data_IF_081840627816
#
_entry.id   IF_081840627816
#
_cell.length_a   1.000
_cell.length_b   1.000
_cell.length_c   1.000
_cell.angle_alpha   90.00
_cell.angle_beta   90.00
_cell.angle_gamma   90.00
#
_symmetry.space_group_name_H-M   'P 1'
#
loop_
_entity.id
_entity.type
_entity.pdbx_description
1 polymer ?
2 non-polymer ?
3 non-polymer ?
4 water ?
#
# COMPACT_ATOMS: atom_id res chain seq x y z
N UNK A 39 -21.06 -3.35 -14.99
CA UNK A 39 -20.51 -3.65 -13.61
C UNK A 39 -19.16 -4.37 -13.58
N UNK A 40 -18.29 -4.03 -14.52
CA UNK A 40 -16.94 -4.58 -14.60
C UNK A 40 -15.82 -3.52 -14.69
N UNK A 41 -16.18 -2.26 -14.87
CA UNK A 41 -15.19 -1.23 -15.12
C UNK A 41 -14.37 -0.90 -13.87
N UNK A 42 -13.18 -0.37 -14.12
CA UNK A 42 -12.29 0.02 -13.05
C UNK A 42 -12.87 1.15 -12.23
N UNK A 43 -12.59 1.15 -10.92
CA UNK A 43 -12.92 2.26 -10.07
C UNK A 43 -11.69 3.07 -9.72
N UNK A 44 -11.72 4.35 -10.08
CA UNK A 44 -10.56 5.22 -9.91
C UNK A 44 -10.55 5.98 -8.58
N UNK A 45 -11.42 5.56 -7.66
CA UNK A 45 -11.36 5.99 -6.26
C UNK A 45 -11.04 4.83 -5.33
N UNK A 46 -10.52 3.75 -5.92
CA UNK A 46 -10.11 2.57 -5.18
C UNK A 46 -8.61 2.35 -5.40
N UNK A 47 -7.87 2.39 -4.31
CA UNK A 47 -6.41 2.41 -4.31
C UNK A 47 -5.91 1.12 -3.67
N UNK A 48 -5.03 0.39 -4.36
CA UNK A 48 -4.55 -0.86 -3.81
C UNK A 48 -3.04 -0.76 -3.60
N UNK A 49 -2.61 -0.92 -2.34
CA UNK A 49 -1.18 -0.76 -2.00
C UNK A 49 -0.32 -1.89 -2.58
N UNK A 50 0.65 -1.46 -3.37
CA UNK A 50 1.45 -2.35 -4.22
C UNK A 50 2.93 -2.22 -3.86
N UNK A 51 3.61 -3.36 -3.78
CA UNK A 51 5.01 -3.45 -3.38
C UNK A 51 5.82 -4.01 -4.55
N UNK A 52 6.90 -3.30 -4.90
CA UNK A 52 7.71 -3.64 -6.07
C UNK A 52 9.11 -4.11 -5.70
N UNK A 53 9.24 -4.68 -4.51
CA UNK A 53 10.54 -4.99 -3.93
C UNK A 53 10.97 -6.46 -4.07
N UNK A 54 10.20 -7.24 -4.80
CA UNK A 54 10.47 -8.67 -4.94
C UNK A 54 11.45 -8.91 -6.07
N UNK A 55 12.30 -9.93 -5.97
CA UNK A 55 13.18 -10.29 -7.10
C UNK A 55 13.08 -11.73 -7.54
N UNK A 56 13.57 -12.03 -8.75
CA UNK A 56 13.72 -13.43 -9.19
C UNK A 56 15.06 -13.62 -9.84
N UNK A 57 15.50 -14.87 -9.86
CA UNK A 57 16.72 -15.22 -10.54
C UNK A 57 16.58 -14.84 -12.02
N UNK A 58 15.38 -15.03 -12.58
CA UNK A 58 15.17 -14.78 -14.00
C UNK A 58 15.51 -13.33 -14.39
N UNK A 59 15.05 -12.38 -13.59
CA UNK A 59 15.24 -10.97 -13.90
C UNK A 59 16.34 -10.29 -13.09
N UNK A 60 16.38 -10.54 -11.78
CA UNK A 60 17.27 -9.77 -10.89
C UNK A 60 18.50 -10.55 -10.50
N UNK A 61 18.49 -11.84 -10.78
CA UNK A 61 19.60 -12.71 -10.41
C UNK A 61 19.57 -13.08 -8.93
N UNK A 62 18.50 -12.70 -8.25
CA UNK A 62 18.39 -12.96 -6.81
C UNK A 62 16.95 -12.86 -6.30
N UNK A 63 16.70 -13.52 -5.18
CA UNK A 63 15.36 -13.60 -4.58
C UNK A 63 15.08 -12.58 -3.43
N UNK A 64 15.20 -11.31 -3.84
CA UNK A 64 14.99 -10.18 -2.96
C UNK A 64 13.60 -10.24 -2.32
N UNK A 65 13.56 -10.02 -1.00
CA UNK A 65 12.35 -9.96 -0.19
C UNK A 65 11.74 -11.33 0.09
N UNK A 66 11.81 -12.25 -0.86
CA UNK A 66 11.44 -13.61 -0.55
C UNK A 66 12.38 -14.13 0.55
N UNK A 67 13.65 -13.72 0.48
CA UNK A 67 14.57 -13.78 1.62
C UNK A 67 14.44 -12.53 2.45
N UNK A 68 14.43 -12.68 3.77
CA UNK A 68 14.22 -11.53 4.66
C UNK A 68 14.74 -11.85 6.05
N UNK A 69 15.25 -10.83 6.72
CA UNK A 69 15.65 -10.97 8.11
C UNK A 69 14.44 -11.24 9.00
N UNK A 70 14.63 -12.07 10.02
CA UNK A 70 13.63 -12.21 11.07
C UNK A 70 13.91 -11.12 12.13
N UNK A 71 12.81 -10.39 12.47
CA UNK A 71 12.99 -9.31 13.39
C UNK A 71 13.14 -9.82 14.83
N UNK A 72 14.05 -9.23 15.61
CA UNK A 72 14.10 -9.60 17.02
C UNK A 72 12.86 -9.08 17.74
N UNK A 73 12.55 -9.70 18.85
CA UNK A 73 11.43 -9.29 19.70
C UNK A 73 11.82 -7.99 20.40
N UNK A 74 11.08 -6.89 20.15
CA UNK A 74 11.42 -5.62 20.80
C UNK A 74 11.30 -5.63 22.32
N UNK A 75 10.60 -6.62 22.88
CA UNK A 75 10.52 -6.79 24.34
C UNK A 75 11.33 -7.98 24.87
N UNK A 76 12.14 -8.62 24.02
CA UNK A 76 12.76 -9.92 24.32
C UNK A 76 14.22 -9.93 24.77
N UNK A 77 14.77 -8.77 25.11
CA UNK A 77 16.11 -8.72 25.69
C UNK A 77 17.26 -8.80 24.70
N UNK A 78 18.48 -8.74 25.23
CA UNK A 78 19.69 -8.64 24.42
C UNK A 78 20.21 -10.00 23.95
N UNK A 79 21.09 -9.96 22.96
CA UNK A 79 21.70 -11.16 22.41
C UNK A 79 20.79 -12.09 21.61
N UNK A 80 19.71 -11.56 21.04
CA UNK A 80 18.89 -12.36 20.15
C UNK A 80 19.63 -12.58 18.84
N UNK A 81 19.57 -13.80 18.34
CA UNK A 81 20.10 -14.15 17.02
C UNK A 81 18.91 -14.74 16.28
N UNK A 82 17.98 -13.88 15.85
CA UNK A 82 16.72 -14.34 15.27
C UNK A 82 16.90 -15.07 13.95
N UNK A 83 17.95 -14.71 13.21
CA UNK A 83 18.25 -15.35 11.95
C UNK A 83 17.51 -14.73 10.80
N UNK A 84 17.44 -15.50 9.72
CA UNK A 84 16.88 -15.03 8.45
C UNK A 84 16.09 -16.13 7.77
N UNK A 85 15.17 -15.70 6.94
CA UNK A 85 14.44 -16.59 6.05
C UNK A 85 15.21 -16.56 4.73
N UNK A 86 15.63 -17.73 4.22
CA UNK A 86 16.55 -17.70 3.06
C UNK A 86 15.97 -17.44 1.68
N UNK A 87 14.63 -17.41 1.55
CA UNK A 87 14.04 -17.20 0.24
C UNK A 87 14.28 -18.27 -0.76
N UNK A 88 14.41 -19.50 -0.28
CA UNK A 88 14.45 -20.67 -1.13
C UNK A 88 13.05 -20.99 -1.59
N UNK A 89 12.89 -21.91 -2.51
CA UNK A 89 11.54 -22.30 -2.89
C UNK A 89 10.74 -22.80 -1.68
N UNK A 90 11.39 -23.50 -0.79
CA UNK A 90 10.72 -24.10 0.34
C UNK A 90 10.40 -23.13 1.47
N UNK A 91 11.22 -22.08 1.60
CA UNK A 91 11.17 -21.19 2.76
C UNK A 91 11.27 -19.73 2.33
N UNK A 92 10.10 -19.10 2.23
CA UNK A 92 9.99 -17.69 1.85
C UNK A 92 9.42 -16.87 3.01
N UNK A 93 9.59 -15.56 2.92
CA UNK A 93 9.28 -14.65 4.00
C UNK A 93 7.80 -14.24 3.94
N UNK A 94 6.94 -15.23 4.07
CA UNK A 94 5.50 -15.02 4.12
C UNK A 94 4.89 -16.23 4.77
N UNK A 95 3.75 -16.06 5.44
CA UNK A 95 2.98 -17.18 5.92
C UNK A 95 2.11 -17.83 4.83
N UNK A 96 1.97 -17.15 3.68
CA UNK A 96 1.25 -17.63 2.50
C UNK A 96 2.25 -17.88 1.37
N UNK A 97 1.77 -18.39 0.23
CA UNK A 97 2.65 -18.72 -0.88
C UNK A 97 2.04 -18.21 -2.19
N UNK A 98 2.77 -17.36 -2.92
CA UNK A 98 2.22 -16.80 -4.15
C UNK A 98 1.92 -17.83 -5.23
N UNK A 99 0.78 -17.71 -5.91
CA UNK A 99 0.49 -18.49 -7.10
C UNK A 99 1.54 -18.30 -8.16
N UNK A 100 2.09 -17.09 -8.26
CA UNK A 100 3.13 -16.80 -9.26
C UNK A 100 4.54 -17.18 -8.86
N UNK A 101 4.71 -17.77 -7.69
CA UNK A 101 6.01 -18.18 -7.21
C UNK A 101 6.85 -17.02 -6.76
N UNK A 102 8.16 -17.24 -6.63
CA UNK A 102 9.10 -16.23 -6.16
C UNK A 102 9.42 -15.30 -7.34
N UNK A 103 8.51 -14.38 -7.61
CA UNK A 103 8.60 -13.58 -8.78
C UNK A 103 9.48 -12.34 -8.61
N UNK A 104 9.90 -11.78 -9.74
CA UNK A 104 10.55 -10.49 -9.79
C UNK A 104 9.53 -9.41 -10.10
N UNK A 105 9.58 -8.34 -9.31
CA UNK A 105 8.79 -7.14 -9.59
C UNK A 105 9.27 -6.38 -10.83
N UNK A 106 10.43 -6.75 -11.36
CA UNK A 106 10.93 -6.20 -12.64
C UNK A 106 10.71 -7.09 -13.88
N UNK A 107 9.95 -8.18 -13.69
CA UNK A 107 9.71 -9.09 -14.79
C UNK A 107 8.48 -8.56 -15.54
N UNK A 108 8.65 -8.07 -16.78
CA UNK A 108 7.48 -7.58 -17.52
C UNK A 108 6.31 -8.57 -17.62
N UNK A 109 6.58 -9.90 -17.65
CA UNK A 109 5.53 -10.87 -17.77
C UNK A 109 4.71 -10.97 -16.44
N UNK A 110 5.39 -10.81 -15.31
CA UNK A 110 4.68 -10.75 -14.00
C UNK A 110 3.85 -9.49 -13.95
N UNK A 111 4.40 -8.39 -14.42
CA UNK A 111 3.67 -7.12 -14.36
C UNK A 111 2.38 -7.21 -15.17
N UNK A 112 2.44 -7.78 -16.36
CA UNK A 112 1.24 -8.01 -17.16
C UNK A 112 0.16 -8.77 -16.38
N UNK A 113 0.57 -9.85 -15.73
CA UNK A 113 -0.34 -10.67 -14.91
C UNK A 113 -0.93 -9.88 -13.74
N UNK A 114 -0.11 -9.08 -13.07
CA UNK A 114 -0.60 -8.24 -11.99
C UNK A 114 -1.62 -7.26 -12.51
N UNK A 115 -1.38 -6.63 -13.65
CA UNK A 115 -2.35 -5.67 -14.16
C UNK A 115 -3.67 -6.36 -14.52
N UNK A 116 -3.63 -7.58 -15.04
CA UNK A 116 -4.86 -8.32 -15.30
C UNK A 116 -5.59 -8.65 -13.98
N UNK A 117 -4.83 -8.89 -12.90
CA UNK A 117 -5.42 -9.09 -11.58
C UNK A 117 -6.09 -7.81 -11.04
N UNK A 118 -5.48 -6.65 -11.27
CA UNK A 118 -6.12 -5.36 -10.93
C UNK A 118 -7.42 -5.22 -11.72
N UNK A 119 -7.42 -5.57 -13.01
CA UNK A 119 -8.66 -5.50 -13.81
C UNK A 119 -9.72 -6.42 -13.21
N UNK A 120 -9.35 -7.64 -12.81
CA UNK A 120 -10.30 -8.56 -12.20
C UNK A 120 -10.89 -7.98 -10.90
N UNK A 121 -10.05 -7.30 -10.11
CA UNK A 121 -10.45 -6.73 -8.83
C UNK A 121 -11.20 -5.43 -8.99
N UNK A 122 -11.19 -4.84 -10.18
CA UNK A 122 -11.76 -3.51 -10.45
C UNK A 122 -11.10 -2.36 -9.72
N UNK A 123 -9.85 -2.59 -9.30
CA UNK A 123 -9.09 -1.59 -8.56
C UNK A 123 -8.35 -0.70 -9.56
N UNK A 124 -8.80 0.54 -9.74
CA UNK A 124 -8.25 1.39 -10.78
C UNK A 124 -6.95 2.06 -10.49
N UNK A 125 -6.56 2.13 -9.20
CA UNK A 125 -5.32 2.81 -8.82
C UNK A 125 -4.35 1.91 -8.04
N UNK A 126 -3.15 1.83 -8.57
CA UNK A 126 -2.05 1.10 -7.96
C UNK A 126 -1.26 2.13 -7.17
N UNK A 127 -1.23 1.95 -5.85
CA UNK A 127 -0.55 2.89 -4.96
C UNK A 127 0.83 2.30 -4.63
N UNK A 128 1.82 2.80 -5.36
CA UNK A 128 3.14 2.19 -5.40
C UNK A 128 4.04 2.60 -4.25
N UNK A 129 4.51 1.63 -3.45
CA UNK A 129 5.47 1.89 -2.39
C UNK A 129 6.69 2.55 -3.00
N UNK A 130 7.20 3.59 -2.35
CA UNK A 130 8.31 4.36 -2.90
C UNK A 130 9.27 4.70 -1.78
N UNK A 131 10.49 4.16 -1.93
CA UNK A 131 11.53 4.20 -0.91
C UNK A 131 12.72 5.09 -1.24
N UNK A 132 12.64 5.82 -2.34
CA UNK A 132 13.70 6.76 -2.71
C UNK A 132 15.06 6.07 -2.74
N UNK A 133 15.12 4.97 -3.48
CA UNK A 133 16.36 4.20 -3.60
C UNK A 133 17.42 4.91 -4.42
N UNK A 134 17.01 5.78 -5.35
CA UNK A 134 17.96 6.56 -6.18
C UNK A 134 18.94 5.63 -6.88
N UNK A 135 18.40 4.59 -7.50
CA UNK A 135 19.20 3.63 -8.25
C UNK A 135 18.51 3.32 -9.56
N UNK A 136 19.32 2.95 -10.52
CA UNK A 136 18.87 2.56 -11.85
C UNK A 136 17.74 1.52 -11.84
N UNK A 137 17.88 0.54 -10.95
CA UNK A 137 16.92 -0.56 -10.91
C UNK A 137 15.53 -0.08 -10.49
N UNK A 138 15.46 0.85 -9.52
CA UNK A 138 14.17 1.48 -9.12
C UNK A 138 13.57 2.24 -10.28
N UNK A 139 14.38 3.05 -10.95
CA UNK A 139 13.87 3.87 -12.05
C UNK A 139 13.30 2.99 -13.15
N UNK A 140 14.03 1.93 -13.47
CA UNK A 140 13.56 1.03 -14.52
C UNK A 140 12.21 0.40 -14.13
N UNK A 141 12.14 -0.07 -12.90
CA UNK A 141 10.97 -0.76 -12.41
C UNK A 141 9.72 0.16 -12.44
N UNK A 142 9.88 1.40 -12.00
CA UNK A 142 8.76 2.31 -12.00
C UNK A 142 8.25 2.51 -13.43
N UNK A 143 9.17 2.67 -14.39
CA UNK A 143 8.72 2.84 -15.77
C UNK A 143 8.02 1.59 -16.30
N UNK A 144 8.52 0.40 -15.95
CA UNK A 144 7.84 -0.84 -16.36
C UNK A 144 6.43 -0.94 -15.80
N UNK A 145 6.27 -0.55 -14.54
CA UNK A 145 4.97 -0.60 -13.89
C UNK A 145 3.98 0.38 -14.53
N UNK A 146 4.42 1.61 -14.79
CA UNK A 146 3.58 2.56 -15.47
C UNK A 146 3.16 2.07 -16.85
N UNK A 147 4.11 1.54 -17.60
CA UNK A 147 3.81 1.05 -18.93
C UNK A 147 2.78 -0.09 -18.88
N UNK A 148 3.00 -1.05 -17.98
CA UNK A 148 2.10 -2.19 -17.90
C UNK A 148 0.72 -1.73 -17.45
N UNK A 149 0.67 -0.84 -16.48
CA UNK A 149 -0.60 -0.28 -16.01
C UNK A 149 -1.40 0.35 -17.16
N UNK A 150 -0.72 1.13 -17.97
CA UNK A 150 -1.44 1.88 -19.02
C UNK A 150 -2.12 0.97 -20.01
N UNK A 151 -1.54 -0.20 -20.27
CA UNK A 151 -2.14 -1.13 -21.23
C UNK A 151 -3.54 -1.59 -20.80
N UNK A 152 -3.82 -1.48 -19.50
CA UNK A 152 -5.08 -1.92 -18.96
C UNK A 152 -5.86 -0.78 -18.33
N UNK A 153 -5.47 0.46 -18.61
CA UNK A 153 -6.14 1.67 -18.11
C UNK A 153 -6.07 1.79 -16.56
N UNK A 154 -5.09 1.13 -15.95
CA UNK A 154 -4.82 1.28 -14.54
C UNK A 154 -3.98 2.53 -14.36
N UNK A 155 -4.19 3.22 -13.24
CA UNK A 155 -3.43 4.41 -12.89
C UNK A 155 -2.49 4.10 -11.73
N UNK A 156 -1.44 4.91 -11.62
CA UNK A 156 -0.43 4.73 -10.60
C UNK A 156 -0.29 6.04 -9.83
N UNK A 157 -0.32 5.93 -8.51
CA UNK A 157 0.08 7.00 -7.61
C UNK A 157 1.18 6.47 -6.69
N UNK A 158 1.82 7.34 -5.92
CA UNK A 158 2.96 6.96 -5.07
C UNK A 158 2.60 7.01 -3.59
N UNK A 159 3.07 6.00 -2.89
CA UNK A 159 2.98 5.84 -1.46
C UNK A 159 4.35 6.13 -0.88
N UNK A 160 4.55 7.34 -0.37
CA UNK A 160 5.84 7.83 0.03
C UNK A 160 6.20 7.33 1.42
N UNK A 161 7.21 6.44 1.44
CA UNK A 161 7.63 5.76 2.63
C UNK A 161 8.64 6.60 3.43
N UNK A 162 8.90 6.19 4.69
CA UNK A 162 9.83 6.90 5.55
C UNK A 162 11.29 6.57 5.25
N UNK A 163 11.77 7.17 4.18
CA UNK A 163 13.17 7.02 3.78
C UNK A 163 14.12 7.84 4.67
N UNK A 164 15.43 7.51 4.65
CA UNK A 164 16.33 8.16 5.57
C UNK A 164 16.39 9.69 5.43
N UNK A 165 16.34 10.38 6.57
CA UNK A 165 16.38 11.85 6.62
C UNK A 165 15.21 12.51 5.91
N UNK A 166 14.10 11.79 5.72
CA UNK A 166 12.94 12.38 5.09
C UNK A 166 12.54 13.63 5.85
N UNK A 167 12.29 14.69 5.11
CA UNK A 167 11.88 15.97 5.71
C UNK A 167 11.11 16.71 4.65
N UNK A 168 10.52 17.86 4.98
CA UNK A 168 9.63 18.47 3.99
C UNK A 168 10.34 19.05 2.77
N UNK A 169 11.63 19.38 2.93
CA UNK A 169 12.39 19.92 1.82
C UNK A 169 12.74 18.84 0.79
N UNK A 170 13.28 17.71 1.27
CA UNK A 170 13.53 16.64 0.31
C UNK A 170 12.25 15.95 -0.17
N UNK A 171 11.18 16.02 0.63
CA UNK A 171 9.89 15.55 0.14
C UNK A 171 9.44 16.42 -1.03
N UNK A 172 9.56 17.75 -0.89
CA UNK A 172 9.17 18.60 -2.00
C UNK A 172 10.01 18.26 -3.25
N UNK A 173 11.31 18.11 -3.05
CA UNK A 173 12.19 17.82 -4.18
C UNK A 173 11.81 16.50 -4.84
N UNK A 174 11.39 15.52 -4.06
CA UNK A 174 10.97 14.23 -4.57
C UNK A 174 9.60 14.23 -5.24
N UNK A 175 8.67 15.05 -4.72
CA UNK A 175 7.40 15.28 -5.37
C UNK A 175 7.61 15.94 -6.72
N UNK A 176 8.48 16.96 -6.77
CA UNK A 176 8.82 17.61 -8.03
C UNK A 176 9.44 16.59 -9.01
N UNK A 177 10.36 15.77 -8.52
CA UNK A 177 11.02 14.78 -9.37
C UNK A 177 10.00 13.79 -9.92
N UNK A 178 9.11 13.30 -9.05
CA UNK A 178 8.13 12.30 -9.50
C UNK A 178 7.14 12.88 -10.50
N UNK A 179 6.65 14.11 -10.25
CA UNK A 179 5.74 14.72 -11.18
C UNK A 179 6.46 15.07 -12.50
N UNK A 180 7.70 15.52 -12.41
CA UNK A 180 8.49 15.81 -13.62
C UNK A 180 8.77 14.57 -14.46
N UNK A 181 9.19 13.49 -13.80
CA UNK A 181 9.58 12.27 -14.53
C UNK A 181 8.36 11.53 -15.05
N UNK A 182 7.27 11.49 -14.24
CA UNK A 182 6.16 10.58 -14.50
C UNK A 182 4.81 11.25 -14.73
N UNK A 183 4.70 12.55 -14.47
CA UNK A 183 3.43 13.23 -14.53
C UNK A 183 2.76 13.25 -15.88
N UNK A 184 3.54 13.17 -16.97
CA UNK A 184 2.99 13.12 -18.32
C UNK A 184 2.81 11.68 -18.83
N UNK A 185 3.15 10.68 -18.01
CA UNK A 185 2.86 9.31 -18.39
C UNK A 185 1.36 9.12 -18.38
N UNK A 186 0.78 8.46 -19.42
CA UNK A 186 -0.67 8.32 -19.43
C UNK A 186 -1.28 7.57 -18.24
N UNK A 187 -0.47 6.77 -17.54
CA UNK A 187 -0.97 6.03 -16.39
C UNK A 187 -0.82 6.78 -15.07
N UNK A 188 -0.21 7.95 -15.08
CA UNK A 188 -0.02 8.71 -13.83
C UNK A 188 -1.39 9.20 -13.34
N UNK A 189 -1.69 8.88 -12.08
CA UNK A 189 -3.00 9.24 -11.53
C UNK A 189 -3.18 10.71 -11.24
N UNK A 190 -4.36 11.22 -11.59
CA UNK A 190 -4.84 12.49 -11.05
C UNK A 190 -6.28 12.37 -10.63
N UNK A 191 -6.62 13.12 -9.58
CA UNK A 191 -8.01 13.23 -9.11
C UNK A 191 -8.39 14.70 -9.27
N UNK A 192 -9.38 14.99 -10.12
CA UNK A 192 -9.80 16.37 -10.41
C UNK A 192 -8.60 17.29 -10.70
N UNK A 193 -7.68 16.78 -11.52
CA UNK A 193 -6.55 17.55 -11.97
C UNK A 193 -5.31 17.50 -11.10
N UNK A 194 -5.37 16.84 -9.95
CA UNK A 194 -4.28 16.84 -8.98
C UNK A 194 -3.68 15.46 -8.80
N UNK A 195 -2.34 15.35 -8.82
CA UNK A 195 -1.74 14.11 -8.33
C UNK A 195 -2.16 13.83 -6.88
N UNK A 196 -2.04 12.58 -6.47
CA UNK A 196 -2.33 12.18 -5.09
C UNK A 196 -1.16 11.38 -4.54
N UNK A 197 -0.70 11.71 -3.34
CA UNK A 197 0.33 10.94 -2.64
C UNK A 197 -0.19 10.50 -1.28
N UNK A 198 0.03 9.25 -0.94
CA UNK A 198 -0.11 8.78 0.44
C UNK A 198 1.22 8.96 1.14
N UNK A 199 1.20 9.45 2.37
CA UNK A 199 2.43 9.64 3.14
C UNK A 199 2.43 8.76 4.37
N UNK A 200 3.21 7.68 4.33
CA UNK A 200 3.28 6.76 5.46
C UNK A 200 4.08 7.40 6.60
N UNK A 201 3.60 7.19 7.83
CA UNK A 201 4.21 7.72 9.06
C UNK A 201 4.42 9.26 8.96
N UNK A 202 3.41 9.93 8.41
CA UNK A 202 3.43 11.38 8.35
C UNK A 202 3.54 12.06 9.72
N UNK A 203 3.09 11.38 10.79
CA UNK A 203 3.31 11.85 12.18
C UNK A 203 4.76 11.96 12.62
N UNK A 204 5.68 11.30 11.92
CA UNK A 204 7.10 11.46 12.22
C UNK A 204 7.59 12.87 11.88
N UNK A 205 6.74 13.73 11.28
CA UNK A 205 7.17 15.07 10.90
C UNK A 205 6.19 16.05 11.56
N UNK A 206 6.75 17.06 12.22
CA UNK A 206 5.95 18.02 12.98
C UNK A 206 5.03 18.81 12.07
N UNK A 207 3.82 19.17 12.58
CA UNK A 207 2.94 20.01 11.76
C UNK A 207 3.55 21.35 11.34
N UNK A 208 4.41 21.94 12.18
CA UNK A 208 5.07 23.19 11.80
C UNK A 208 5.96 23.02 10.55
N UNK A 209 6.55 21.84 10.37
CA UNK A 209 7.27 21.55 9.12
C UNK A 209 6.32 21.30 7.97
N UNK A 210 5.31 20.46 8.17
CA UNK A 210 4.33 20.24 7.12
C UNK A 210 3.70 21.54 6.61
N UNK A 211 3.42 22.48 7.51
CA UNK A 211 2.78 23.75 7.13
C UNK A 211 3.59 24.47 6.05
N UNK A 212 4.91 24.32 6.11
CA UNK A 212 5.79 25.01 5.15
C UNK A 212 5.56 24.50 3.74
N UNK A 213 5.21 23.22 3.64
CA UNK A 213 4.96 22.57 2.37
C UNK A 213 3.52 22.65 1.90
N UNK A 214 2.61 22.56 2.87
CA UNK A 214 1.20 22.30 2.58
C UNK A 214 0.23 23.42 2.83
N UNK A 215 0.62 24.44 3.60
CA UNK A 215 -0.23 25.62 3.68
C UNK A 215 -0.04 26.46 2.42
N UNK A 216 -1.09 27.12 1.93
CA UNK A 216 -0.91 28.03 0.80
C UNK A 216 0.12 29.15 1.05
N UNK A 217 0.33 29.48 2.32
CA UNK A 217 1.32 30.47 2.70
C UNK A 217 2.68 29.93 3.10
N UNK A 218 2.87 28.62 3.03
CA UNK A 218 4.11 28.02 3.50
C UNK A 218 5.33 28.42 2.70
N UNK A 219 6.48 28.46 3.40
CA UNK A 219 7.70 28.94 2.77
C UNK A 219 8.15 28.13 1.56
N UNK A 220 7.79 26.86 1.48
CA UNK A 220 8.10 26.05 0.33
C UNK A 220 6.83 25.39 -0.21
N UNK A 221 5.74 26.16 -0.24
CA UNK A 221 4.46 25.59 -0.57
C UNK A 221 4.44 24.94 -1.96
N UNK A 222 3.68 23.85 -2.05
CA UNK A 222 3.26 23.32 -3.34
C UNK A 222 1.92 23.85 -3.80
N UNK A 223 1.18 24.53 -2.91
CA UNK A 223 -0.16 24.99 -3.30
C UNK A 223 -0.04 26.07 -4.39
N UNK A 224 -0.93 26.01 -5.38
CA UNK A 224 -0.95 26.92 -6.50
C UNK A 224 0.29 26.82 -7.41
N UNK A 225 1.07 25.75 -7.30
CA UNK A 225 2.22 25.54 -8.16
C UNK A 225 1.91 24.41 -9.10
N UNK A 226 2.86 24.16 -10.00
CA UNK A 226 2.77 23.01 -10.92
C UNK A 226 2.87 21.66 -10.20
N UNK A 227 3.27 21.70 -8.94
CA UNK A 227 3.54 20.50 -8.17
C UNK A 227 2.56 20.27 -7.05
N UNK A 228 1.43 20.99 -7.10
CA UNK A 228 0.37 20.77 -6.14
C UNK A 228 -0.11 19.31 -6.22
N UNK A 229 -0.63 18.79 -5.10
CA UNK A 229 -1.09 17.42 -5.02
C UNK A 229 -2.00 17.26 -3.83
N UNK A 230 -2.85 16.24 -3.89
CA UNK A 230 -3.63 15.82 -2.73
C UNK A 230 -2.68 15.01 -1.86
N UNK A 231 -2.46 15.47 -0.64
CA UNK A 231 -1.54 14.85 0.30
C UNK A 231 -2.36 14.16 1.37
N UNK A 232 -2.25 12.84 1.45
CA UNK A 232 -3.07 11.99 2.29
C UNK A 232 -2.18 11.44 3.39
N UNK A 233 -2.33 11.93 4.62
CA UNK A 233 -1.50 11.53 5.74
C UNK A 233 -2.03 10.31 6.45
N UNK A 234 -1.17 9.65 7.23
CA UNK A 234 -1.54 8.46 7.93
C UNK A 234 -2.11 8.83 9.30
N UNK A 235 -3.44 8.66 9.45
CA UNK A 235 -4.10 8.84 10.74
C UNK A 235 -3.89 7.58 11.56
N UNK A 236 -3.16 7.70 12.68
CA UNK A 236 -2.90 6.58 13.58
C UNK A 236 -3.81 6.60 14.81
N UNK A 237 -3.56 7.54 15.72
CA UNK A 237 -4.07 7.46 17.09
C UNK A 237 -5.38 8.23 17.30
N UNK A 238 -5.61 8.74 18.51
CA UNK A 238 -6.94 9.21 18.87
C UNK A 238 -7.24 10.55 18.19
N UNK A 239 -8.53 10.90 18.08
CA UNK A 239 -8.91 12.18 17.50
C UNK A 239 -8.32 13.39 18.22
N UNK A 240 -8.10 13.29 19.52
CA UNK A 240 -7.56 14.42 20.28
C UNK A 240 -6.18 14.81 19.75
N UNK A 241 -5.44 13.82 19.27
CA UNK A 241 -4.13 14.04 18.69
C UNK A 241 -4.21 14.28 17.17
N UNK A 242 -4.99 13.45 16.48
CA UNK A 242 -4.95 13.43 15.03
C UNK A 242 -5.70 14.57 14.38
N UNK A 243 -6.79 15.02 14.98
CA UNK A 243 -7.54 16.13 14.37
C UNK A 243 -6.69 17.41 14.27
N UNK A 244 -6.07 17.88 15.38
CA UNK A 244 -5.25 19.09 15.23
C UNK A 244 -4.02 18.85 14.34
N UNK A 245 -3.46 17.64 14.37
CA UNK A 245 -2.33 17.29 13.48
C UNK A 245 -2.71 17.55 12.02
N UNK A 246 -3.81 16.92 11.59
CA UNK A 246 -4.21 17.00 10.20
C UNK A 246 -4.52 18.44 9.80
N UNK A 247 -5.21 19.17 10.68
CA UNK A 247 -5.53 20.55 10.38
C UNK A 247 -4.29 21.42 10.31
N UNK A 248 -3.44 21.32 11.34
CA UNK A 248 -2.24 22.18 11.46
C UNK A 248 -1.17 21.85 10.45
N UNK A 249 -1.16 20.61 9.97
CA UNK A 249 -0.21 20.19 8.93
C UNK A 249 -0.71 20.45 7.53
N UNK A 250 -1.99 20.82 7.39
CA UNK A 250 -2.58 21.16 6.09
C UNK A 250 -2.65 19.98 5.12
N UNK A 251 -2.82 18.78 5.67
CA UNK A 251 -3.09 17.62 4.81
C UNK A 251 -4.44 17.75 4.12
N UNK A 252 -4.54 17.23 2.92
CA UNK A 252 -5.80 17.22 2.18
C UNK A 252 -6.71 16.11 2.63
N UNK A 253 -6.18 15.12 3.31
CA UNK A 253 -6.95 13.97 3.72
C UNK A 253 -6.09 13.01 4.51
N UNK A 254 -6.65 11.83 4.80
CA UNK A 254 -5.99 10.86 5.61
C UNK A 254 -6.47 9.46 5.30
N UNK A 255 -5.56 8.50 5.53
CA UNK A 255 -5.80 7.07 5.39
C UNK A 255 -5.32 6.39 6.64
N UNK A 256 -5.62 5.09 6.76
CA UNK A 256 -5.37 4.38 8.02
C UNK A 256 -4.39 3.21 7.90
N UNK A 257 -4.20 2.72 6.67
CA UNK A 257 -3.26 1.64 6.27
C UNK A 257 -3.53 0.26 6.88
N UNK A 258 -3.45 0.15 8.21
CA UNK A 258 -3.31 -1.19 8.80
C UNK A 258 -4.47 -2.11 8.49
N UNK A 259 -4.16 -3.32 8.01
CA UNK A 259 -5.18 -4.29 7.69
C UNK A 259 -5.76 -4.96 8.91
N UNK A 260 -5.06 -4.91 10.05
CA UNK A 260 -5.49 -5.57 11.26
C UNK A 260 -6.40 -4.64 12.07
N UNK A 261 -7.66 -5.06 12.20
CA UNK A 261 -8.61 -4.25 12.95
C UNK A 261 -8.15 -4.07 14.39
N UNK A 262 -8.27 -2.83 14.88
CA UNK A 262 -7.93 -2.53 16.25
C UNK A 262 -6.46 -2.31 16.52
N UNK A 263 -5.62 -2.41 15.48
CA UNK A 263 -4.19 -2.18 15.67
C UNK A 263 -3.91 -0.74 16.14
N UNK A 264 -4.64 0.20 15.53
CA UNK A 264 -4.67 1.59 15.96
C UNK A 264 -6.12 2.04 16.03
N UNK A 265 -6.33 3.22 16.64
CA UNK A 265 -7.63 3.87 16.58
C UNK A 265 -8.11 3.96 15.12
N UNK A 266 -7.22 4.42 14.24
CA UNK A 266 -7.60 4.62 12.86
C UNK A 266 -7.99 3.35 12.13
N UNK A 267 -7.39 2.23 12.50
CA UNK A 267 -7.71 0.94 11.89
C UNK A 267 -8.77 0.16 12.67
N UNK A 268 -9.54 0.85 13.50
CA UNK A 268 -10.70 0.27 14.18
C UNK A 268 -11.96 0.73 13.46
N UNK A 269 -12.59 -0.15 12.65
CA UNK A 269 -13.65 0.34 11.75
C UNK A 269 -14.89 0.96 12.39
N UNK A 270 -15.19 0.62 13.63
CA UNK A 270 -16.30 1.29 14.32
C UNK A 270 -16.04 2.79 14.51
N UNK A 271 -14.80 3.26 14.35
CA UNK A 271 -14.54 4.70 14.35
C UNK A 271 -14.75 5.42 13.02
N UNK A 272 -14.97 4.67 11.95
CA UNK A 272 -14.95 5.26 10.63
C UNK A 272 -16.12 6.21 10.35
N UNK A 273 -17.32 5.91 10.86
CA UNK A 273 -18.40 6.90 10.71
C UNK A 273 -18.05 8.30 11.27
N UNK A 274 -17.51 8.31 12.49
CA UNK A 274 -17.11 9.54 13.17
C UNK A 274 -15.95 10.24 12.45
N UNK A 275 -15.00 9.43 11.98
CA UNK A 275 -13.85 9.98 11.25
C UNK A 275 -14.31 10.64 9.94
N UNK A 276 -15.26 10.02 9.25
CA UNK A 276 -15.81 10.59 8.03
C UNK A 276 -16.59 11.87 8.31
N UNK A 277 -17.39 11.89 9.39
CA UNK A 277 -18.12 13.12 9.78
C UNK A 277 -17.15 14.27 9.99
N UNK A 278 -16.05 14.00 10.71
CA UNK A 278 -15.07 15.04 10.94
C UNK A 278 -14.43 15.48 9.62
N UNK A 279 -14.05 14.50 8.80
CA UNK A 279 -13.47 14.80 7.50
C UNK A 279 -14.35 15.74 6.65
N UNK A 280 -15.63 15.40 6.56
CA UNK A 280 -16.53 16.22 5.77
C UNK A 280 -16.68 17.62 6.35
N UNK A 281 -16.75 17.73 7.68
CA UNK A 281 -16.89 19.02 8.34
C UNK A 281 -15.66 19.91 8.12
N UNK A 282 -14.50 19.27 7.86
CA UNK A 282 -13.24 20.00 7.77
C UNK A 282 -12.62 20.01 6.38
N UNK A 283 -13.39 19.61 5.38
CA UNK A 283 -12.95 19.60 4.00
C UNK A 283 -11.80 18.68 3.69
N UNK A 284 -11.74 17.55 4.38
CA UNK A 284 -10.68 16.57 4.21
C UNK A 284 -11.23 15.32 3.54
N UNK A 285 -10.35 14.63 2.84
CA UNK A 285 -10.68 13.37 2.18
C UNK A 285 -10.24 12.17 3.04
N UNK A 286 -11.18 11.36 3.48
CA UNK A 286 -10.91 10.17 4.29
C UNK A 286 -10.92 8.97 3.37
N UNK A 287 -9.78 8.25 3.37
CA UNK A 287 -9.59 7.08 2.53
C UNK A 287 -9.28 5.90 3.47
N UNK A 288 -10.29 5.32 4.10
CA UNK A 288 -10.04 4.19 5.00
C UNK A 288 -9.37 3.05 4.27
N UNK A 289 -8.54 2.32 5.00
CA UNK A 289 -7.84 1.16 4.44
C UNK A 289 -8.50 -0.15 4.95
N UNK A 290 -8.82 -1.01 4.01
CA UNK A 290 -9.43 -2.30 4.31
C UNK A 290 -8.47 -3.41 3.85
N UNK A 291 -8.49 -4.51 4.58
CA UNK A 291 -7.68 -5.64 4.19
C UNK A 291 -8.32 -6.96 4.51
N UNK A 292 -7.80 -8.07 3.94
CA UNK A 292 -8.45 -9.35 4.06
C UNK A 292 -8.06 -10.17 5.29
N UNK A 293 -7.05 -9.72 5.99
CA UNK A 293 -6.49 -10.42 7.13
C UNK A 293 -5.12 -9.88 7.41
N UNK A 294 -4.45 -10.46 8.41
CA UNK A 294 -3.09 -10.07 8.76
C UNK A 294 -2.40 -11.23 9.45
N UNK A 295 -1.17 -11.51 9.02
CA UNK A 295 -0.28 -12.40 9.76
C UNK A 295 1.14 -12.20 9.26
N UNK A 296 2.05 -11.91 10.19
CA UNK A 296 3.44 -11.61 9.83
C UNK A 296 4.41 -12.43 10.64
N UNK A 297 3.98 -13.59 11.17
CA UNK A 297 4.80 -14.28 12.15
C UNK A 297 6.01 -15.01 11.57
N UNK A 298 6.08 -15.24 10.25
CA UNK A 298 7.35 -15.76 9.69
C UNK A 298 8.48 -14.76 9.93
N UNK A 299 8.23 -13.48 9.67
CA UNK A 299 9.25 -12.44 9.87
C UNK A 299 9.27 -11.77 11.26
N UNK A 300 8.12 -11.86 11.97
CA UNK A 300 7.98 -11.29 13.32
C UNK A 300 7.29 -12.33 14.22
N UNK A 301 8.03 -13.38 14.64
CA UNK A 301 7.42 -14.51 15.37
C UNK A 301 6.73 -14.15 16.67
N UNK A 302 7.16 -13.04 17.25
CA UNK A 302 6.66 -12.46 18.51
C UNK A 302 5.40 -11.61 18.32
N UNK A 303 4.95 -11.42 17.07
CA UNK A 303 3.86 -10.48 16.80
C UNK A 303 2.49 -11.13 16.60
N UNK A 304 2.29 -12.31 17.19
CA UNK A 304 1.05 -13.03 17.00
C UNK A 304 -0.22 -12.35 17.46
N UNK A 305 -0.14 -11.40 18.39
CA UNK A 305 -1.35 -10.69 18.81
C UNK A 305 -2.02 -9.90 17.69
N UNK A 306 -1.27 -9.57 16.64
CA UNK A 306 -1.79 -8.81 15.52
C UNK A 306 -2.45 -9.71 14.47
N UNK A 307 -2.35 -11.03 14.62
CA UNK A 307 -2.97 -11.92 13.63
C UNK A 307 -4.47 -11.65 13.58
N UNK A 308 -4.97 -11.55 12.35
CA UNK A 308 -6.41 -11.51 12.07
C UNK A 308 -6.70 -12.55 11.03
N UNK A 309 -7.51 -13.54 11.40
CA UNK A 309 -7.81 -14.68 10.55
C UNK A 309 -8.76 -14.29 9.43
N UNK A 310 -8.56 -14.86 8.26
CA UNK A 310 -9.36 -14.52 7.08
C UNK A 310 -10.76 -15.07 7.12
N UNK A 311 -10.94 -16.21 7.78
CA UNK A 311 -12.24 -16.91 7.88
C UNK A 311 -12.98 -16.98 6.55
N UNK A 312 -12.30 -17.51 5.53
CA UNK A 312 -12.92 -17.76 4.22
C UNK A 312 -13.54 -16.51 3.60
N UNK A 313 -12.95 -15.36 3.89
CA UNK A 313 -13.39 -14.09 3.36
C UNK A 313 -14.28 -13.26 4.26
N UNK A 314 -14.74 -13.81 5.38
CA UNK A 314 -15.68 -13.06 6.19
C UNK A 314 -15.03 -11.82 6.84
N UNK A 315 -13.75 -11.92 7.18
CA UNK A 315 -13.05 -10.74 7.73
C UNK A 315 -13.00 -9.59 6.72
N UNK A 316 -12.62 -9.91 5.48
CA UNK A 316 -12.56 -8.91 4.42
C UNK A 316 -13.93 -8.27 4.18
N UNK A 317 -14.94 -9.12 4.10
CA UNK A 317 -16.32 -8.63 3.89
C UNK A 317 -16.72 -7.67 5.00
N UNK A 318 -16.42 -8.01 6.25
CA UNK A 318 -16.83 -7.15 7.35
C UNK A 318 -16.15 -5.80 7.28
N UNK A 319 -14.86 -5.80 6.96
CA UNK A 319 -14.11 -4.56 6.95
C UNK A 319 -14.53 -3.66 5.75
N UNK A 320 -14.68 -4.27 4.58
CA UNK A 320 -15.08 -3.52 3.39
C UNK A 320 -16.50 -2.94 3.61
N UNK A 321 -17.40 -3.73 4.17
CA UNK A 321 -18.76 -3.23 4.50
C UNK A 321 -18.68 -1.98 5.38
N UNK A 322 -17.82 -1.97 6.39
CA UNK A 322 -17.72 -0.81 7.29
C UNK A 322 -17.24 0.42 6.55
N UNK A 323 -16.28 0.23 5.64
CA UNK A 323 -15.79 1.38 4.85
C UNK A 323 -16.92 1.99 4.03
N UNK A 324 -17.68 1.14 3.34
CA UNK A 324 -18.78 1.59 2.50
C UNK A 324 -19.85 2.28 3.34
N UNK A 325 -20.17 1.68 4.48
CA UNK A 325 -21.21 2.21 5.36
C UNK A 325 -20.83 3.57 5.93
N UNK A 326 -19.53 3.83 6.09
CA UNK A 326 -19.05 5.11 6.59
C UNK A 326 -19.34 6.27 5.62
N UNK A 327 -19.60 5.95 4.35
CA UNK A 327 -20.01 6.97 3.38
C UNK A 327 -18.85 7.75 2.81
N UNK A 328 -17.71 7.08 2.72
CA UNK A 328 -16.49 7.70 2.18
C UNK A 328 -16.54 7.77 0.65
N UNK A 329 -15.68 8.64 0.11
CA UNK A 329 -15.52 8.92 -1.32
C UNK A 329 -14.46 8.08 -2.02
N UNK A 330 -13.63 7.41 -1.22
CA UNK A 330 -12.49 6.68 -1.73
C UNK A 330 -12.13 5.64 -0.69
N UNK A 331 -11.58 4.51 -1.14
CA UNK A 331 -11.18 3.41 -0.28
C UNK A 331 -9.80 2.90 -0.70
N UNK A 332 -8.97 2.55 0.28
CA UNK A 332 -7.68 1.94 -0.01
C UNK A 332 -7.68 0.51 0.51
N UNK A 333 -6.91 -0.34 -0.18
CA UNK A 333 -6.83 -1.77 0.10
C UNK A 333 -5.40 -2.14 0.47
N UNK A 334 -5.26 -2.65 1.70
CA UNK A 334 -4.02 -3.14 2.24
C UNK A 334 -4.13 -4.63 2.28
N UNK A 335 -3.59 -5.34 1.26
CA UNK A 335 -2.69 -4.84 0.22
C UNK A 335 -2.85 -5.70 -1.04
N UNK A 336 -2.25 -5.26 -2.14
CA UNK A 336 -2.15 -6.18 -3.24
C UNK A 336 -1.19 -7.32 -2.89
N UNK A 337 -0.02 -6.99 -2.36
CA UNK A 337 1.06 -7.95 -2.29
C UNK A 337 2.09 -7.65 -1.22
N UNK A 338 1.66 -7.22 -0.01
CA UNK A 338 2.55 -7.20 1.15
C UNK A 338 2.51 -8.63 1.72
N UNK A 339 3.29 -9.51 1.11
CA UNK A 339 3.29 -10.93 1.45
C UNK A 339 3.88 -11.15 2.87
N UNK A 340 4.78 -10.27 3.31
CA UNK A 340 5.37 -10.41 4.63
C UNK A 340 4.33 -10.28 5.70
N UNK A 341 3.32 -9.43 5.44
CA UNK A 341 2.30 -9.12 6.45
C UNK A 341 1.02 -9.91 6.28
N UNK A 342 0.94 -10.73 5.23
CA UNK A 342 -0.19 -11.60 5.05
C UNK A 342 -1.48 -10.84 4.81
N UNK A 343 -1.35 -9.62 4.27
CA UNK A 343 -2.53 -8.80 3.94
C UNK A 343 -2.87 -8.83 2.46
N UNK A 344 -2.17 -9.68 1.68
CA UNK A 344 -2.30 -9.62 0.23
C UNK A 344 -3.64 -10.15 -0.27
N UNK A 345 -4.15 -9.51 -1.34
CA UNK A 345 -5.24 -10.07 -2.11
C UNK A 345 -4.73 -10.84 -3.35
N UNK A 346 -3.44 -10.67 -3.68
CA UNK A 346 -2.87 -11.41 -4.79
C UNK A 346 -3.10 -12.92 -4.57
N UNK A 347 -3.37 -13.65 -5.68
CA UNK A 347 -3.58 -15.10 -5.51
C UNK A 347 -2.45 -15.84 -4.80
N UNK A 348 -2.86 -16.72 -3.90
CA UNK A 348 -2.01 -17.61 -3.10
C UNK A 348 -2.48 -19.02 -3.30
N UNK A 349 -1.55 -19.97 -3.23
CA UNK A 349 -1.85 -21.39 -3.44
C UNK A 349 -1.45 -22.22 -2.22
N UNK A 350 -2.11 -23.38 -2.05
CA UNK A 350 -1.65 -24.27 -1.00
C UNK A 350 -0.24 -24.76 -1.30
N UNK A 351 0.58 -24.85 -0.26
CA UNK A 351 1.94 -25.38 -0.39
C UNK A 351 2.43 -25.86 0.95
N UNK A 352 2.95 -27.07 0.96
CA UNK A 352 3.64 -27.61 2.09
C UNK A 352 5.00 -28.04 1.58
N UNK A 353 6.05 -27.48 2.16
CA UNK A 353 7.42 -27.86 1.83
C UNK A 353 7.99 -28.59 3.02
N UNK A 354 9.20 -29.11 2.85
CA UNK A 354 9.92 -29.71 3.98
C UNK A 354 10.19 -28.71 5.12
N UNK A 355 10.16 -27.41 4.82
CA UNK A 355 10.50 -26.38 5.80
C UNK A 355 9.32 -25.67 6.46
N UNK A 356 8.17 -25.63 5.80
CA UNK A 356 7.02 -24.87 6.34
C UNK A 356 5.74 -25.31 5.69
N UNK A 357 4.65 -25.33 6.47
CA UNK A 357 3.33 -25.57 5.94
C UNK A 357 2.64 -24.19 5.83
N UNK A 358 2.44 -23.72 4.61
CA UNK A 358 1.94 -22.36 4.40
C UNK A 358 0.44 -22.32 4.64
N UNK A 359 -0.05 -21.14 5.04
CA UNK A 359 -1.46 -20.90 5.02
C UNK A 359 -1.91 -20.74 3.57
N UNK A 360 -3.22 -20.79 3.32
CA UNK A 360 -3.74 -20.66 1.97
C UNK A 360 -5.17 -20.14 2.07
N UNK A 361 -5.85 -20.02 0.93
CA UNK A 361 -7.19 -19.47 0.91
C UNK A 361 -8.29 -20.45 1.28
N UNK A 362 -7.91 -21.61 1.82
CA UNK A 362 -8.80 -22.55 2.51
C UNK A 362 -9.91 -22.99 1.58
N UNK A 363 -11.18 -22.67 1.85
CA UNK A 363 -12.27 -23.15 1.01
C UNK A 363 -12.51 -22.27 -0.20
N UNK A 364 -11.70 -21.21 -0.35
CA UNK A 364 -11.78 -20.32 -1.51
C UNK A 364 -10.67 -20.62 -2.50
N UNK A 365 -10.94 -20.31 -3.77
CA UNK A 365 -9.96 -20.45 -4.84
C UNK A 365 -8.89 -19.37 -4.77
N UNK A 366 -7.74 -19.57 -5.43
CA UNK A 366 -6.68 -18.57 -5.35
C UNK A 366 -7.05 -17.14 -5.72
N UNK A 367 -7.96 -16.93 -6.68
CA UNK A 367 -8.37 -15.57 -7.09
C UNK A 367 -9.58 -15.02 -6.35
N UNK A 368 -9.99 -15.70 -5.28
CA UNK A 368 -11.17 -15.27 -4.55
C UNK A 368 -11.09 -13.85 -4.06
N UNK A 369 -9.95 -13.44 -3.51
CA UNK A 369 -9.85 -12.08 -2.99
C UNK A 369 -9.87 -11.03 -4.09
N UNK A 370 -9.46 -11.38 -5.31
CA UNK A 370 -9.60 -10.46 -6.42
C UNK A 370 -11.07 -10.33 -6.81
N UNK A 371 -11.76 -11.47 -6.97
CA UNK A 371 -13.17 -11.38 -7.38
C UNK A 371 -14.04 -10.83 -6.27
N UNK A 372 -13.69 -11.06 -5.01
CA UNK A 372 -14.47 -10.47 -3.91
C UNK A 372 -14.23 -8.97 -3.82
N UNK A 373 -13.02 -8.53 -4.13
CA UNK A 373 -12.74 -7.10 -4.25
C UNK A 373 -13.68 -6.48 -5.30
N UNK A 374 -13.83 -7.11 -6.46
CA UNK A 374 -14.69 -6.57 -7.50
C UNK A 374 -16.13 -6.44 -7.01
N UNK A 375 -16.58 -7.43 -6.24
CA UNK A 375 -17.91 -7.40 -5.63
C UNK A 375 -18.06 -6.14 -4.79
N UNK A 376 -17.09 -5.89 -3.91
CA UNK A 376 -17.16 -4.72 -3.02
C UNK A 376 -17.00 -3.39 -3.73
N UNK A 377 -16.19 -3.34 -4.79
CA UNK A 377 -16.09 -2.17 -5.61
C UNK A 377 -17.47 -1.84 -6.20
N UNK A 378 -18.18 -2.85 -6.67
CA UNK A 378 -19.56 -2.65 -7.14
C UNK A 378 -20.46 -2.06 -6.08
N UNK A 379 -20.40 -2.60 -4.86
CA UNK A 379 -21.23 -2.08 -3.77
C UNK A 379 -20.82 -0.65 -3.41
N UNK A 380 -19.53 -0.36 -3.41
CA UNK A 380 -19.02 1.00 -3.20
C UNK A 380 -19.57 1.96 -4.26
N UNK A 381 -19.52 1.55 -5.52
CA UNK A 381 -19.99 2.43 -6.60
C UNK A 381 -21.47 2.69 -6.51
N UNK A 382 -22.20 1.67 -6.09
CA UNK A 382 -23.65 1.79 -5.92
C UNK A 382 -23.99 2.84 -4.86
N UNK A 383 -23.12 2.96 -3.83
CA UNK A 383 -23.18 3.94 -2.71
C UNK A 383 -22.76 5.38 -3.05
N UNK A 384 -22.00 5.58 -4.13
CA UNK A 384 -21.49 6.92 -4.50
C UNK A 384 -22.62 7.64 -5.24
#
# INVERSE_FOLDING_TARGET
>A
MGSSHHHHHHSSGLVPRGSHMDDNNPSNSENNGGNNNLGTELDYDTFCFYYDWYGSEAIDGQYRHWAHAIAPDPNGGSGQNPGTIPGTQESIASNFYPQLGRYSSSDPNILTKHMDMFVMARTGVLALTWWNEQDETEAKRIGLILDAADKKKIKVCFHLEPYPSRNVQNLRENIVKLITRYGNHPAFYRKDGKPLFFIYDSYLIEPSEWEKLLSPGGSITIRNTAYDALMIGLWTSSPTVQRPFILNAHFDGFYTYFAATGFTYGSTPTNWVSMQKWAKENGKIFIPSVGPGYIDTRIRPWNGSVIRTRTDGQYYDAMYRKAIEAGVSAISITSFNEWHEGSQIEPAVPYTSSEFTYLDYENREPDYYLTRTAYWVGKFRESKQ
#
